data_IF_688961386134
#
_entry.id   IF_688961386134
#
_cell.length_a   1.000
_cell.length_b   1.000
_cell.length_c   1.000
_cell.angle_alpha   90.00
_cell.angle_beta   90.00
_cell.angle_gamma   90.00
#
_symmetry.space_group_name_H-M   'P 1'
#
loop_
_entity.id
_entity.type
_entity.pdbx_description
1 polymer ?
#
# COMPACT_ATOMS: atom_id res chain seq x y z
N UNK A 1 20.91 -18.41 7.67
CA UNK A 1 19.23 -18.84 9.28
C UNK A 1 18.39 -19.32 8.28
N UNK A 2 17.45 -20.52 8.24
CA UNK A 2 16.44 -20.77 8.02
C UNK A 2 14.99 -19.53 8.64
N UNK A 3 15.04 -18.59 7.71
CA UNK A 3 13.26 -17.77 8.09
C UNK A 3 12.17 -18.61 9.00
N UNK A 4 12.04 -18.39 10.44
CA UNK A 4 10.95 -18.69 11.29
C UNK A 4 9.98 -17.60 10.96
N UNK A 5 8.50 -17.70 10.41
CA UNK A 5 7.76 -16.90 10.82
C UNK A 5 7.16 -16.54 12.21
N UNK A 6 7.65 -15.26 12.40
CA UNK A 6 7.64 -14.87 14.26
C UNK A 6 6.84 -13.69 13.87
N UNK A 7 6.23 -13.10 14.99
CA UNK A 7 5.12 -12.42 15.44
C UNK A 7 5.49 -10.95 14.89
N UNK A 8 6.65 -10.69 15.09
CA UNK A 8 7.40 -9.37 14.95
C UNK A 8 7.18 -9.18 13.85
N UNK A 9 7.03 -10.10 12.44
CA UNK A 9 7.30 -10.07 10.63
C UNK A 9 5.62 -9.37 10.58
N UNK A 10 4.65 -9.64 11.24
CA UNK A 10 3.68 -9.36 11.00
C UNK A 10 3.24 -7.93 11.66
N UNK A 11 4.03 -6.94 12.51
CA UNK A 11 4.17 -6.22 12.79
C UNK A 11 5.03 -5.04 12.04
N UNK A 12 6.28 -5.70 11.58
CA UNK A 12 6.69 -4.91 10.77
C UNK A 12 6.23 -4.80 9.41
N UNK A 13 6.09 -6.15 8.54
CA UNK A 13 5.12 -6.18 7.11
C UNK A 13 3.65 -4.73 7.41
N UNK A 14 3.13 -5.03 8.47
CA UNK A 14 2.21 -3.94 9.00
C UNK A 14 2.23 -2.81 8.36
N UNK A 15 3.50 -2.18 8.87
CA UNK A 15 4.38 -1.18 8.67
C UNK A 15 4.70 -0.73 7.05
N UNK A 16 4.56 -1.96 6.81
CA UNK A 16 5.42 -1.65 5.35
C UNK A 16 4.10 -1.12 4.17
N UNK A 17 3.39 -2.18 4.72
CA UNK A 17 2.08 -2.18 3.78
C UNK A 17 1.23 -1.34 4.42
N UNK A 18 1.47 -0.45 5.34
CA UNK A 18 0.40 1.15 5.39
C UNK A 18 1.29 2.14 4.39
N UNK A 19 2.75 1.96 4.41
CA UNK A 19 3.72 3.11 3.56
C UNK A 19 3.07 2.61 2.04
N UNK A 20 3.15 1.08 2.09
CA UNK A 20 2.34 0.70 0.28
C UNK A 20 1.05 1.72 0.22
N UNK A 21 0.00 1.38 0.87
CA UNK A 21 -0.91 2.04 0.95
C UNK A 21 -0.93 3.44 0.98
N UNK A 22 0.41 4.32 1.59
CA UNK A 22 0.31 6.07 1.39
C UNK A 22 0.76 5.86 -0.53
N UNK A 23 1.73 4.87 -0.27
CA UNK A 23 2.15 5.36 -2.11
C UNK A 23 1.16 5.22 -2.95
N UNK A 24 -0.03 3.95 -2.27
CA UNK A 24 -1.23 3.83 -3.85
C UNK A 24 -2.12 4.81 -3.83
N UNK A 25 -2.00 5.36 -2.69
CA UNK A 25 -2.96 6.69 -2.85
C UNK A 25 -2.51 7.64 -3.08
N UNK A 26 -0.77 8.09 -3.50
CA UNK A 26 -0.30 8.95 -3.60
C UNK A 26 -0.34 8.88 -5.44
N UNK A 27 0.09 7.85 -5.52
CA UNK A 27 -0.02 7.25 -7.04
C UNK A 27 -1.11 7.39 -7.74
N UNK A 28 -2.41 6.66 -7.41
CA UNK A 28 -3.81 6.99 -7.83
C UNK A 28 -4.40 8.92 -8.10
N UNK A 29 -3.37 9.84 -7.26
CA UNK A 29 -3.78 11.02 -6.62
C UNK A 29 -3.23 11.53 -8.30
N UNK A 30 -1.48 11.35 -8.16
CA UNK A 30 -1.13 11.56 -9.40
C UNK A 30 -0.63 11.60 -10.30
N UNK A 31 -1.14 10.10 -10.90
CA UNK A 31 -0.46 9.61 -11.95
C UNK A 31 -1.78 9.31 -12.86
N UNK A 32 -2.73 9.88 -12.16
CA UNK A 32 -4.37 9.49 -13.25
C UNK A 32 -4.43 10.63 -14.03
N UNK A 33 -4.16 10.78 -15.31
CA UNK A 33 -4.04 12.12 -16.25
C UNK A 33 -5.44 12.06 -16.62
N UNK A 34 -6.44 11.33 -16.63
CA UNK A 34 -8.14 11.26 -16.87
C UNK A 34 -8.84 11.58 -15.63
N UNK A 35 -9.69 12.34 -15.17
CA UNK A 35 -10.61 12.43 -14.34
C UNK A 35 -11.46 10.53 -13.90
N UNK A 36 -11.25 10.07 -12.59
CA UNK A 36 -11.90 8.93 -12.38
C UNK A 36 -13.25 9.21 -12.06
N UNK A 37 -14.01 10.11 -11.83
CA UNK A 37 -15.41 10.22 -11.92
C UNK A 37 -15.82 11.44 -13.02
N UNK A 38 -16.86 10.66 -14.47
CA UNK A 38 -16.50 11.56 -15.25
C UNK A 38 -18.66 12.07 -15.17
N UNK A 39 -19.22 11.63 -14.54
CA UNK A 39 -20.89 12.28 -14.06
C UNK A 39 -21.27 11.90 -12.40
N UNK A 40 -22.47 12.97 -12.20
CA UNK A 40 -22.57 12.92 -11.22
C UNK A 40 -23.57 11.60 -10.65
N UNK A 41 -23.51 10.73 -11.67
CA UNK A 41 -24.63 9.76 -12.06
C UNK A 41 -23.02 8.37 -11.50
N UNK A 42 -23.65 8.08 -10.47
CA UNK A 42 -22.49 6.95 -9.86
C UNK A 42 -22.79 5.51 -11.07
N UNK A 43 -23.94 5.27 -10.77
CA UNK A 43 -23.90 4.15 -11.90
C UNK A 43 -23.83 4.48 -13.58
N UNK A 44 -23.22 5.77 -13.78
CA UNK A 44 -22.59 6.35 -15.14
C UNK A 44 -21.62 5.54 -14.98
N UNK A 45 -20.56 5.93 -14.44
CA UNK A 45 -19.47 6.21 -13.87
C UNK A 45 -18.70 4.62 -13.46
N UNK A 46 -19.43 4.26 -13.05
CA UNK A 46 -19.44 2.43 -13.11
C UNK A 46 -19.32 1.78 -14.09
N UNK A 47 -20.41 2.51 -15.26
CA UNK A 47 -20.68 1.49 -16.70
C UNK A 47 -19.60 2.11 -17.42
N UNK A 48 -18.76 3.13 -17.66
CA UNK A 48 -18.63 4.46 -18.40
C UNK A 48 -16.99 4.71 -18.27
N UNK A 49 -16.79 4.69 -16.68
CA UNK A 49 -15.25 4.74 -16.29
C UNK A 49 -14.65 3.58 -15.93
N UNK A 50 -13.22 3.50 -16.79
CA UNK A 50 -12.33 3.13 -16.27
C UNK A 50 -11.44 2.26 -14.50
N UNK A 51 -11.60 3.69 -14.08
CA UNK A 51 -10.85 3.99 -12.64
C UNK A 51 -12.37 4.13 -12.14
N UNK A 52 -13.50 4.58 -11.70
CA UNK A 52 -14.05 4.14 -11.32
C UNK A 52 -15.23 3.09 -10.95
N UNK A 53 -14.85 2.22 -9.74
CA UNK A 53 -15.26 1.08 -9.79
C UNK A 53 -16.84 1.19 -8.31
N UNK A 54 -17.70 0.15 -8.60
CA UNK A 54 -18.26 0.14 -6.93
C UNK A 54 -17.76 -0.31 -5.71
N UNK A 55 -16.11 -0.70 -5.49
CA UNK A 55 -15.65 -0.02 -4.68
C UNK A 55 -15.57 1.13 -4.04
N UNK A 56 -15.30 1.75 -5.24
CA UNK A 56 -15.13 3.24 -5.27
C UNK A 56 -16.54 4.36 -4.63
N UNK A 57 -17.64 3.73 -4.80
CA UNK A 57 -18.75 4.00 -4.15
C UNK A 57 -19.23 3.82 -3.49
N UNK A 58 -18.67 2.57 -2.80
CA UNK A 58 -19.60 1.37 -1.88
C UNK A 58 -18.99 2.10 -0.15
N UNK A 59 -17.57 2.51 -0.30
CA UNK A 59 -16.57 3.06 0.18
C UNK A 59 -16.36 4.47 0.51
N UNK A 60 -17.29 4.96 -0.15
CA UNK A 60 -17.05 6.74 -0.22
C UNK A 60 -15.92 7.43 -0.54
N UNK A 61 -15.38 7.06 -1.74
CA UNK A 61 -13.98 7.39 -1.88
C UNK A 61 -14.36 8.79 -2.52
N UNK A 62 -13.65 9.71 -2.32
CA UNK A 62 -14.04 11.15 -2.41
C UNK A 62 -13.11 11.66 -3.92
N UNK A 63 -13.61 12.60 -4.48
CA UNK A 63 -13.20 12.76 -5.65
C UNK A 63 -13.62 14.54 -5.80
N UNK A 64 -12.50 15.25 -6.86
CA UNK A 64 -12.60 16.86 -6.55
C UNK A 64 -14.30 17.25 -7.65
N UNK A 65 -14.15 18.36 -7.76
CA UNK A 65 -15.06 19.39 -8.59
C UNK A 65 -15.09 18.83 -10.18
N UNK A 66 -13.35 18.10 -10.73
CA UNK A 66 -13.16 18.09 -11.71
C UNK A 66 -12.78 16.27 -12.05
N UNK A 67 -13.93 15.20 -11.09
CA UNK A 67 -13.60 13.97 -11.35
C UNK A 67 -12.46 13.69 -10.82
N UNK A 68 -11.25 14.20 -10.60
CA UNK A 68 -10.05 13.46 -10.20
C UNK A 68 -9.96 12.93 -8.73
N UNK A 69 -9.51 12.08 -8.75
CA UNK A 69 -9.30 11.47 -6.89
C UNK A 69 -8.52 12.36 -5.96
N UNK A 70 -8.89 12.56 -4.88
CA UNK A 70 -8.22 13.33 -4.05
C UNK A 70 -7.06 13.07 -3.08
N UNK A 71 -6.40 13.75 -3.55
CA UNK A 71 -4.63 13.99 -2.80
C UNK A 71 -4.60 13.30 -1.36
N UNK A 72 -5.84 15.26 -1.23
CA UNK A 72 -6.06 15.75 0.03
C UNK A 72 -6.91 15.24 1.15
N UNK A 73 -7.78 14.16 0.73
CA UNK A 73 -8.47 13.37 1.75
C UNK A 73 -8.16 12.51 2.19
N UNK A 74 -8.24 12.85 3.64
CA UNK A 74 -7.73 11.64 4.57
C UNK A 74 -8.62 10.53 4.93
N UNK A 75 -10.08 10.82 3.99
CA UNK A 75 -10.71 9.06 4.26
C UNK A 75 -10.54 8.47 2.91
N UNK A 76 -9.88 9.21 1.69
CA UNK A 76 -9.12 8.38 0.55
C UNK A 76 -7.80 7.77 1.15
N UNK A 77 -7.29 8.85 1.85
CA UNK A 77 -5.20 8.27 2.92
C UNK A 77 -5.62 7.02 3.55
N UNK A 78 -6.75 7.01 4.45
CA UNK A 78 -7.32 6.05 5.14
C UNK A 78 -7.80 4.13 4.65
N UNK A 79 -8.19 4.54 3.58
CA UNK A 79 -9.05 3.50 3.06
C UNK A 79 -7.91 3.12 1.84
N UNK A 80 -6.97 3.63 1.36
CA UNK A 80 -5.94 2.74 0.87
C UNK A 80 -4.69 2.19 2.19
N UNK A 81 -4.19 2.79 3.21
CA UNK A 81 -3.46 2.19 3.96
C UNK A 81 -4.35 1.23 4.95
N UNK A 82 -6.02 1.11 5.03
CA UNK A 82 -5.99 -0.16 5.67
C UNK A 82 -6.33 -1.18 4.91
N UNK A 83 -7.03 -0.75 3.78
CA UNK A 83 -6.77 -1.52 2.87
C UNK A 83 -6.08 -2.40 2.56
N UNK A 84 -4.62 -1.88 2.34
CA UNK A 84 -3.25 -2.55 2.42
C UNK A 84 -2.83 -3.38 3.42
N UNK A 85 -2.93 -2.94 4.46
CA UNK A 85 -2.59 -3.64 5.99
C UNK A 85 -3.45 -4.64 6.47
N UNK A 86 -4.92 -4.37 5.90
CA UNK A 86 -5.88 -5.72 5.80
C UNK A 86 -5.66 -6.58 5.30
N UNK A 87 -5.51 -6.37 4.03
CA UNK A 87 -5.34 -7.00 2.99
C UNK A 87 -4.19 -7.94 2.58
N UNK A 88 -2.64 -7.00 3.06
CA UNK A 88 -1.49 -7.53 3.25
C UNK A 88 -1.29 -8.75 4.25
N UNK A 89 -2.16 -8.17 5.39
CA UNK A 89 -1.85 -9.43 6.74
C UNK A 89 -2.80 -11.02 6.64
N UNK A 90 -3.66 -10.00 5.92
CA UNK A 90 -4.54 -11.47 5.75
C UNK A 90 -4.11 -12.10 4.54
N UNK A 91 -3.50 -11.84 3.80
CA UNK A 91 -2.55 -12.71 2.36
C UNK A 91 -1.53 -13.28 3.53
N UNK A 92 -1.08 -12.83 4.36
CA UNK A 92 0.03 -13.42 5.21
C UNK A 92 -0.45 -14.88 5.42
N UNK A 93 -1.61 -14.18 6.21
CA UNK A 93 -2.48 -15.29 6.97
C UNK A 93 -3.10 -16.78 6.44
N UNK A 94 -3.47 -16.33 5.02
CA UNK A 94 -4.40 -17.28 4.51
C UNK A 94 -3.72 -17.52 3.16
N UNK A 95 -2.92 -17.21 2.75
CA UNK A 95 -2.27 -17.48 1.56
C UNK A 95 -1.15 -18.16 1.89
N UNK A 96 -1.21 -19.94 1.44
CA UNK A 96 0.05 -20.61 1.44
C UNK A 96 1.40 -19.99 1.15
N UNK A 97 2.16 -20.29 1.91
CA UNK A 97 3.80 -19.47 1.88
C UNK A 97 3.73 -17.74 1.72
N UNK A 98 3.28 -17.22 1.63
CA UNK A 98 2.89 -15.84 1.20
C UNK A 98 3.58 -15.23 2.99
N UNK A 99 3.13 -15.74 3.97
CA UNK A 99 3.66 -15.26 5.18
C UNK A 99 5.41 -15.57 5.30
N UNK A 100 5.64 -17.04 4.49
CA UNK A 100 7.37 -17.29 5.16
C UNK A 100 8.07 -16.86 4.31
N UNK A 101 7.05 -15.85 3.04
CA UNK A 101 7.86 -15.57 1.83
C UNK A 101 8.29 -13.66 2.17
N UNK A 102 7.14 -13.26 2.58
CA UNK A 102 7.15 -11.92 3.33
C UNK A 102 8.02 -11.77 3.80
N UNK A 103 8.02 -13.02 5.66
CA UNK A 103 9.13 -12.77 6.25
C UNK A 103 10.70 -12.62 6.18
N UNK A 104 10.99 -13.56 5.10
CA UNK A 104 12.11 -13.66 4.26
C UNK A 104 12.73 -12.94 3.63
N UNK A 105 11.71 -12.05 2.91
CA UNK A 105 11.98 -10.87 2.53
C UNK A 105 12.44 -9.39 3.72
N UNK A 106 11.55 -9.33 4.74
CA UNK A 106 11.78 -8.64 5.94
C UNK A 106 12.98 -8.76 6.35
N UNK A 107 13.65 -10.13 6.79
CA UNK A 107 14.85 -10.48 7.27
C UNK A 107 16.33 -9.95 6.76
N UNK A 108 15.72 -10.27 4.77
CA UNK A 108 17.07 -10.30 3.94
C UNK A 108 17.35 -8.45 3.70
N UNK A 109 15.55 -7.88 4.09
CA UNK A 109 15.64 -6.06 4.28
C UNK A 109 16.56 -5.89 5.43
N UNK A 110 16.40 -6.10 6.06
CA UNK A 110 16.98 -5.79 7.68
C UNK A 110 18.34 -6.13 7.83
N UNK A 111 19.09 -7.15 7.67
CA UNK A 111 19.95 -7.99 7.00
C UNK A 111 21.22 -6.80 6.37
N UNK A 112 20.22 -6.60 5.00
CA UNK A 112 21.49 -5.84 4.08
C UNK A 112 21.26 -4.44 4.25
N UNK A 113 20.17 -4.10 5.42
CA UNK A 113 20.56 -2.74 5.96
C UNK A 113 21.28 -2.22 7.16
N UNK A 114 21.35 -3.23 8.10
CA UNK A 114 22.67 -3.67 9.27
C UNK A 114 23.76 -3.78 8.61
N UNK A 115 24.22 -4.30 7.44
CA UNK A 115 25.48 -4.65 6.83
C UNK A 115 26.01 -3.22 6.15
N UNK A 116 25.15 -3.09 5.08
CA UNK A 116 25.29 -1.47 4.82
C UNK A 116 25.67 -0.57 6.02
N UNK A 117 25.18 -0.78 7.18
CA UNK A 117 25.42 0.66 8.69
C UNK A 117 26.78 0.40 8.73
N UNK A 118 27.30 -1.00 8.74
CA UNK A 118 28.49 -1.21 9.90
C UNK A 118 29.57 -1.00 8.69
N UNK A 119 29.27 -1.13 7.19
CA UNK A 119 30.12 -0.64 6.17
C UNK A 119 30.51 0.50 6.14
N UNK A 120 29.80 1.32 6.51
CA UNK A 120 29.66 3.06 6.53
C UNK A 120 30.76 3.27 7.73
N UNK A 121 30.23 2.90 8.77
CA UNK A 121 31.18 3.02 9.94
C UNK A 121 32.49 2.64 9.59
N UNK A 122 33.10 1.48 8.97
CA UNK A 122 34.10 0.91 8.93
C UNK A 122 34.99 2.26 8.03
N UNK A 123 34.34 2.32 6.64
CA UNK A 123 34.41 3.47 5.95
C UNK A 123 35.00 4.95 6.41
N UNK A 124 34.31 4.90 7.57
CA UNK A 124 34.46 6.56 8.42
C UNK A 124 35.49 6.65 9.50
N UNK A 125 36.01 5.24 9.64
CA UNK A 125 37.05 5.26 10.86
C UNK A 125 38.52 4.72 9.97
N UNK A 126 38.65 4.52 8.89
CA UNK A 126 39.61 4.54 8.00
C UNK A 126 40.17 6.38 7.78
#
# INVERSE_FOLDING_TARGET
METELATWHFVVAGVLFALFGVLAHVGRAVFNVFPDKLSDTPAVNILVSSDYSWGDYLWGVEFDDAGYYRLDSLRNLRLYVVSCVVGGLAAMLLIDGAGLGIAALIDAGVNGFVDLFWQRIDELRG
#
